data_IF_620980961031
#
_entry.id   IF_620980961031
#
_cell.length_a   1.000
_cell.length_b   1.000
_cell.length_c   1.000
_cell.angle_alpha   90.00
_cell.angle_beta   90.00
_cell.angle_gamma   90.00
#
_symmetry.space_group_name_H-M   'P 1'
#
loop_
_entity.id
_entity.type
_entity.pdbx_description
1 polymer ?
#
# COMPACT_ATOMS: atom_id res chain seq x y z
N UNK A 1 -18.08 -18.43 1.95
CA UNK A 1 -17.92 -19.28 3.21
C UNK A 1 -19.21 -19.01 4.27
N UNK A 2 -19.69 -17.78 3.87
CA UNK A 2 -20.82 -17.40 4.83
C UNK A 2 -22.38 -16.74 3.96
N UNK A 3 -21.92 -16.94 2.86
CA UNK A 3 -23.23 -16.43 1.89
C UNK A 3 -23.73 -15.28 1.87
N UNK A 4 -22.68 -14.28 2.58
CA UNK A 4 -22.64 -12.97 2.22
C UNK A 4 -21.54 -12.71 1.07
N UNK A 5 -21.45 -11.58 0.33
CA UNK A 5 -20.79 -10.90 -0.45
C UNK A 5 -19.76 -9.72 0.24
N UNK A 6 -18.43 -10.15 0.86
CA UNK A 6 -17.65 -9.44 1.81
C UNK A 6 -16.89 -8.12 0.32
N UNK A 7 -17.18 -6.69 0.57
CA UNK A 7 -16.14 -6.28 -0.15
C UNK A 7 -14.80 -6.01 0.12
N UNK A 8 -14.30 -5.99 -1.99
CA UNK A 8 -12.66 -5.94 -1.68
C UNK A 8 -12.40 -5.45 -0.83
N UNK A 9 -10.96 -5.34 -0.23
CA UNK A 9 -10.03 -4.65 0.22
C UNK A 9 -9.00 -3.73 -0.39
N UNK A 10 -8.46 -4.50 -1.28
CA UNK A 10 -7.53 -3.85 -2.30
C UNK A 10 -7.77 -3.96 -3.78
N UNK A 11 -7.79 -2.47 -4.15
CA UNK A 11 -8.30 -2.26 -5.25
C UNK A 11 -6.77 -1.79 -6.53
N UNK A 12 -6.07 -2.81 -6.92
CA UNK A 12 -4.92 -2.05 -7.60
C UNK A 12 -4.24 -0.41 -7.19
N UNK A 13 -4.06 -0.88 -5.72
CA UNK A 13 -3.14 0.66 -5.45
C UNK A 13 -2.77 1.03 -5.82
N UNK A 14 -1.70 0.15 -6.53
CA UNK A 14 -0.43 0.72 -7.14
C UNK A 14 -0.62 1.44 -8.53
N UNK A 15 -1.75 1.48 -9.26
CA UNK A 15 -2.38 1.87 -10.46
C UNK A 15 -2.84 2.91 -10.63
N UNK A 16 -2.58 3.50 -8.85
CA UNK A 16 -3.68 5.25 -8.61
C UNK A 16 -2.22 6.54 -9.08
N UNK A 17 -2.76 7.21 -9.83
CA UNK A 17 -2.46 8.42 -10.10
C UNK A 17 -2.75 9.32 -9.23
N UNK A 18 -3.12 9.16 -8.28
CA UNK A 18 -3.22 10.57 -6.69
C UNK A 18 -3.35 9.58 -5.85
N UNK A 19 -2.96 10.27 -4.53
CA UNK A 19 -2.59 9.64 -2.95
C UNK A 19 -3.74 9.06 -2.57
N UNK A 20 -4.53 10.27 -2.33
CA UNK A 20 -6.05 9.84 -2.21
C UNK A 20 -6.69 8.69 -3.26
N UNK A 21 -6.68 8.47 -4.15
CA UNK A 21 -6.92 7.47 -5.29
C UNK A 21 -6.24 6.18 -4.60
N UNK A 22 -4.67 6.29 -4.24
CA UNK A 22 -3.80 5.22 -3.42
C UNK A 22 -4.88 4.69 -2.18
N UNK A 23 -4.80 5.35 -1.16
CA UNK A 23 -5.33 5.05 0.25
C UNK A 23 -6.91 4.33 -0.16
N UNK A 24 -7.76 5.08 -1.03
CA UNK A 24 -8.59 4.34 -1.11
C UNK A 24 -9.08 3.21 -2.16
N UNK A 25 -7.94 2.90 -2.52
CA UNK A 25 -7.63 1.60 -3.11
C UNK A 25 -6.55 0.79 -2.13
N UNK A 26 -5.97 1.30 -1.44
CA UNK A 26 -5.17 0.14 -0.55
C UNK A 26 -6.06 -0.43 0.67
N UNK A 27 -6.59 0.72 1.07
CA UNK A 27 -7.74 0.06 2.22
C UNK A 27 -9.48 0.32 1.81
N UNK A 28 -9.45 -0.03 1.26
CA UNK A 28 -11.06 0.15 0.49
C UNK A 28 -12.03 0.08 1.60
N UNK A 29 -12.33 -0.73 2.20
CA UNK A 29 -13.25 -0.91 3.33
C UNK A 29 -12.61 -0.09 4.64
N UNK A 30 -11.84 -0.24 5.02
CA UNK A 30 -11.51 0.88 6.25
C UNK A 30 -11.70 2.35 5.86
N UNK A 31 -11.25 3.02 4.12
CA UNK A 31 -11.29 3.99 4.28
C UNK A 31 -12.92 4.39 3.59
N UNK A 32 -13.95 3.14 3.00
CA UNK A 32 -15.09 3.86 3.05
C UNK A 32 -15.56 3.95 4.78
N UNK A 33 -15.31 2.71 5.43
CA UNK A 33 -15.97 3.32 7.04
C UNK A 33 -15.22 4.51 7.61
N UNK A 34 -14.04 4.66 7.47
CA UNK A 34 -13.97 6.15 7.89
C UNK A 34 -14.42 7.24 7.39
N UNK A 35 -14.53 7.04 6.41
CA UNK A 35 -15.26 7.92 5.39
C UNK A 35 -16.97 8.20 5.71
N UNK A 36 -17.66 6.74 5.87
CA UNK A 36 -19.55 7.32 6.54
C UNK A 36 -19.28 7.20 7.88
N UNK A 37 -18.30 6.94 8.62
CA UNK A 37 -18.60 6.89 10.25
C UNK A 37 -18.03 8.35 10.94
N UNK A 38 -16.98 8.74 10.15
CA UNK A 38 -15.94 9.75 10.83
C UNK A 38 -16.42 10.92 9.83
N UNK A 39 -15.76 11.00 8.52
CA UNK A 39 -15.69 12.26 7.82
C UNK A 39 -17.65 12.59 7.40
N UNK A 40 -18.17 11.92 7.21
CA UNK A 40 -19.34 12.30 6.73
C UNK A 40 -20.07 13.36 7.54
N UNK A 41 -20.28 12.57 8.99
CA UNK A 41 -20.87 13.47 10.30
C UNK A 41 -20.38 14.40 10.53
N UNK A 42 -18.71 14.78 10.43
CA UNK A 42 -18.05 15.86 10.84
C UNK A 42 -18.29 16.65 9.57
N UNK A 43 -18.46 16.59 8.93
CA UNK A 43 -18.30 17.41 7.13
C UNK A 43 -19.53 17.72 7.21
N UNK A 44 -20.10 18.79 7.49
CA UNK A 44 -21.95 19.08 7.42
C UNK A 44 -22.19 19.36 6.21
N UNK A 45 -21.12 20.69 5.71
CA UNK A 45 -20.85 21.39 4.33
C UNK A 45 -20.53 19.87 3.11
N UNK A 46 -21.49 19.89 2.17
CA UNK A 46 -21.02 19.00 0.74
C UNK A 46 -20.63 19.40 0.27
N UNK A 47 -20.48 20.81 0.21
CA UNK A 47 -19.93 21.77 -1.27
C UNK A 47 -18.57 22.30 -1.00
N UNK A 48 -17.87 21.65 0.02
CA UNK A 48 -16.17 22.18 -0.01
C UNK A 48 -15.87 20.98 1.20
N UNK A 49 -14.13 20.96 0.61
CA UNK A 49 -13.48 19.90 1.91
C UNK A 49 -13.44 20.57 2.99
N UNK A 50 -13.90 19.83 3.68
CA UNK A 50 -13.91 20.38 5.28
C UNK A 50 -12.19 19.66 5.76
N UNK A 51 -11.19 20.64 6.06
CA UNK A 51 -10.06 20.12 6.60
C UNK A 51 -9.71 19.33 7.48
N UNK A 52 -10.66 20.45 8.40
CA UNK A 52 -10.25 19.68 9.59
C UNK A 52 -11.42 18.61 10.06
N UNK A 53 -12.28 18.21 9.23
CA UNK A 53 -12.91 16.93 9.48
C UNK A 53 -12.13 15.64 8.50
N UNK A 54 -11.55 16.48 7.49
CA UNK A 54 -10.62 15.27 7.09
C UNK A 54 -9.31 14.83 8.16
N UNK A 55 -8.64 15.79 8.56
CA UNK A 55 -7.40 15.64 9.78
C UNK A 55 -8.01 15.01 10.52
N UNK A 56 -9.50 15.07 11.33
CA UNK A 56 -10.00 14.38 12.42
C UNK A 56 -9.80 12.84 11.92
N UNK A 57 -10.78 12.85 10.73
CA UNK A 57 -11.12 11.73 10.26
C UNK A 57 -9.72 10.64 10.42
N UNK A 58 -8.68 10.94 9.64
CA UNK A 58 -7.59 10.61 9.43
C UNK A 58 -7.02 10.30 11.14
N UNK A 59 -6.86 10.75 11.71
CA UNK A 59 -6.03 10.88 12.50
C UNK A 59 -6.96 9.84 14.00
N UNK A 60 -8.07 10.12 13.91
CA UNK A 60 -9.59 8.63 14.08
C UNK A 60 -9.31 7.30 13.68
N UNK A 61 -8.80 7.46 12.27
CA UNK A 61 -8.49 5.62 12.03
C UNK A 61 -7.36 5.79 12.28
N UNK A 62 -6.00 6.47 12.49
CA UNK A 62 -5.00 6.16 12.81
C UNK A 62 -4.72 5.83 14.28
N UNK A 63 -5.88 6.03 15.29
CA UNK A 63 -6.05 5.70 16.48
C UNK A 63 -6.67 4.06 16.16
N UNK A 64 -7.12 3.82 15.50
CA UNK A 64 -7.19 2.21 15.16
C UNK A 64 -6.37 1.49 14.69
N UNK A 65 -5.54 1.69 14.09
CA UNK A 65 -4.09 0.64 14.26
C UNK A 65 -3.46 0.58 15.46
N UNK A 66 -3.48 1.18 16.81
CA UNK A 66 -2.70 1.62 17.59
C UNK A 66 -2.56 3.03 18.09
N UNK A 67 -2.52 2.96 19.70
CA UNK A 67 -1.94 3.89 20.60
C UNK A 67 -0.47 3.89 20.37
N UNK A 68 0.04 4.91 19.48
CA UNK A 68 1.80 5.15 19.44
C UNK A 68 2.20 6.09 18.94
N UNK A 69 3.34 6.67 18.92
CA UNK A 69 3.87 7.96 18.24
C UNK A 69 3.86 7.40 16.96
N UNK A 70 4.12 6.40 16.37
CA UNK A 70 4.49 6.03 14.97
C UNK A 70 3.15 6.09 14.16
N UNK A 71 2.00 5.72 15.09
CA UNK A 71 0.54 6.07 14.44
C UNK A 71 0.16 7.18 14.12
N UNK A 72 0.37 8.34 14.96
CA UNK A 72 0.12 9.36 14.81
C UNK A 72 1.09 10.18 14.23
N UNK A 73 2.19 9.63 13.57
CA UNK A 73 3.28 9.74 12.50
C UNK A 73 3.07 9.76 10.88
N UNK A 74 2.38 8.81 10.91
CA UNK A 74 1.93 8.52 10.24
C UNK A 74 0.35 8.65 9.61
N UNK A 75 -0.17 9.01 10.54
CA UNK A 75 -1.67 10.04 9.90
C UNK A 75 -1.12 11.40 9.79
N UNK A 76 -0.44 12.33 10.46
CA UNK A 76 0.22 13.14 10.04
C UNK A 76 0.72 13.35 8.40
N UNK A 77 1.47 12.21 7.81
CA UNK A 77 2.39 12.42 7.13
C UNK A 77 0.97 12.33 5.46
N UNK A 78 -0.44 11.51 5.74
CA UNK A 78 -1.14 11.09 5.29
C UNK A 78 -1.88 12.80 4.93
N UNK A 79 -2.27 13.14 6.21
CA UNK A 79 -3.22 14.62 5.63
C UNK A 79 -2.13 15.77 5.21
N UNK A 80 -0.81 15.44 5.17
CA UNK A 80 0.22 16.37 4.54
C UNK A 80 0.08 16.23 3.16
N UNK A 81 0.66 14.60 2.85
CA UNK A 81 0.13 14.17 1.04
C UNK A 81 -1.23 14.87 0.75
N UNK A 82 -2.37 14.46 1.38
CA UNK A 82 -3.43 14.34 0.49
C UNK A 82 -3.49 16.30 0.62
N UNK A 83 -3.19 17.13 1.49
CA UNK A 83 -3.13 18.57 1.20
C UNK A 83 -2.31 18.95 0.37
N UNK A 84 -0.43 18.43 0.21
CA UNK A 84 0.03 18.05 -0.71
C UNK A 84 -0.76 18.29 -2.82
N UNK A 85 -1.29 17.09 -2.30
CA UNK A 85 -2.10 16.91 -3.50
C UNK A 85 -3.04 16.95 -4.27
N UNK A 86 -3.80 18.08 -3.09
CA UNK A 86 -4.73 19.22 -3.23
C UNK A 86 -4.45 20.74 -3.71
N UNK A 87 -3.09 20.79 -3.46
CA UNK A 87 -2.94 22.14 -4.17
C UNK A 87 -1.68 22.06 -5.14
N UNK A 88 -1.50 20.45 -5.53
CA UNK A 88 -0.60 20.40 -6.54
C UNK A 88 -1.59 19.81 -8.17
N UNK A 89 -2.61 19.82 -8.12
CA UNK A 89 -3.74 19.31 -8.59
C UNK A 89 -3.22 19.51 -10.12
N UNK A 90 -3.54 20.81 -10.24
CA UNK A 90 -3.18 21.40 -11.46
C UNK A 90 -1.82 20.56 -12.16
N UNK A 91 -0.94 20.67 -11.63
CA UNK A 91 0.70 20.48 -11.89
C UNK A 91 0.66 18.79 -11.91
N UNK A 92 0.18 18.34 -10.94
CA UNK A 92 0.18 16.45 -11.21
C UNK A 92 -1.30 16.61 -12.92
N UNK A 93 -1.89 17.71 -12.89
CA UNK A 93 -3.09 17.35 -14.06
C UNK A 93 -1.61 17.08 -15.39
N UNK A 94 -0.83 18.01 -15.10
CA UNK A 94 0.04 18.11 -16.77
C UNK A 94 0.86 17.03 -16.92
N UNK A 95 1.33 16.22 -15.57
CA UNK A 95 2.05 15.05 -15.73
C UNK A 95 1.52 13.46 -16.17
N UNK A 96 2.26 12.80 -17.22
CA UNK A 96 2.11 11.86 -17.86
C UNK A 96 1.37 10.56 -16.44
N UNK A 97 0.41 9.77 -16.94
CA UNK A 97 -0.02 8.80 -16.13
C UNK A 97 0.80 7.90 -15.59
N UNK A 98 1.76 7.31 -15.75
CA UNK A 98 2.33 6.35 -15.69
C UNK A 98 3.11 7.13 -14.24
N UNK A 99 4.00 8.32 -14.66
CA UNK A 99 5.21 8.58 -13.91
C UNK A 99 4.32 9.02 -12.45
N UNK A 100 2.87 9.69 -12.92
CA UNK A 100 2.18 9.57 -11.70
C UNK A 100 1.99 8.73 -10.61
N UNK A 101 1.61 7.33 -11.02
CA UNK A 101 1.15 6.21 -10.32
C UNK A 101 3.09 5.74 -10.08
N UNK A 102 4.19 6.20 -10.39
CA UNK A 102 5.26 5.63 -10.08
C UNK A 102 5.38 6.61 -8.90
N UNK A 103 5.41 7.71 -8.88
CA UNK A 103 5.66 8.85 -7.81
C UNK A 103 4.72 8.38 -6.89
N UNK A 104 3.53 7.97 -6.83
CA UNK A 104 2.44 7.98 -5.83
C UNK A 104 2.77 6.85 -4.98
N UNK A 105 3.31 5.45 -6.02
CA UNK A 105 4.32 4.49 -5.03
C UNK A 105 5.21 4.56 -4.29
N UNK A 106 6.09 5.43 -4.63
CA UNK A 106 7.38 5.89 -4.14
C UNK A 106 6.97 6.66 -2.61
N UNK A 107 6.52 7.70 -3.08
CA UNK A 107 5.70 8.27 -2.01
C UNK A 107 4.83 7.31 -0.79
N UNK A 108 4.17 6.21 -1.23
CA UNK A 108 3.28 5.81 0.11
C UNK A 108 4.25 4.48 0.64
N UNK A 109 5.54 4.23 -0.21
CA UNK A 109 6.60 3.31 0.53
C UNK A 109 7.44 4.07 1.39
N UNK A 110 7.63 5.50 1.43
CA UNK A 110 7.98 6.60 2.29
C UNK A 110 7.28 6.93 3.57
N UNK A 111 6.23 6.32 3.49
CA UNK A 111 4.85 6.46 4.13
C UNK A 111 5.07 5.25 5.33
N UNK A 112 5.54 4.53 4.84
CA UNK A 112 5.60 2.73 5.72
C UNK A 112 6.62 2.97 6.65
N UNK A 113 7.55 3.16 6.65
CA UNK A 113 8.46 3.40 8.07
C UNK A 113 8.00 3.88 9.11
N UNK A 114 7.43 5.23 8.87
CA UNK A 114 6.75 5.84 9.94
C UNK A 114 4.99 5.06 10.68
N UNK A 115 4.64 4.04 9.71
CA UNK A 115 3.84 3.17 10.80
C UNK A 115 4.60 1.94 11.27
N UNK A 116 5.43 1.32 10.81
CA UNK A 116 6.30 0.27 10.95
C UNK A 116 7.36 0.10 12.00
N UNK A 117 7.94 1.70 12.32
CA UNK A 117 9.08 1.77 13.36
C UNK A 117 8.29 2.57 14.32
N UNK A 118 8.56 1.80 15.66
CA UNK A 118 8.45 2.97 16.54
C UNK A 118 9.10 4.01 17.17
N UNK A 119 10.38 4.25 16.68
CA UNK A 119 11.76 4.95 16.73
C UNK A 119 11.37 5.89 15.59
N UNK A 120 11.18 7.54 15.97
CA UNK A 120 11.38 8.21 14.82
C UNK A 120 12.71 8.28 14.43
N UNK A 121 13.81 8.09 14.93
CA UNK A 121 15.57 8.33 14.40
C UNK A 121 15.47 6.81 13.58
N UNK A 122 15.25 5.83 13.69
CA UNK A 122 15.58 4.64 13.00
C UNK A 122 14.42 4.65 11.86
N UNK A 123 13.11 5.45 12.34
CA UNK A 123 12.75 5.64 10.80
C UNK A 123 12.79 6.36 9.61
N UNK A 124 13.70 7.71 10.27
CA UNK A 124 13.76 8.44 9.16
C UNK A 124 15.54 8.02 8.58
N UNK A 125 16.60 6.97 9.79
CA UNK A 125 17.33 6.61 9.07
C UNK A 125 16.99 5.60 7.95
N UNK A 126 16.00 4.81 7.83
CA UNK A 126 15.27 3.98 6.88
C UNK A 126 15.07 4.85 5.66
N UNK A 127 14.49 5.87 6.04
CA UNK A 127 13.93 6.50 4.92
C UNK A 127 15.36 6.78 3.90
N UNK A 128 16.26 7.12 4.62
CA UNK A 128 17.62 7.90 4.15
C UNK A 128 18.21 6.95 3.12
N UNK A 129 18.32 5.48 4.11
CA UNK A 129 18.85 4.41 3.50
C UNK A 129 18.24 4.06 2.54
N UNK A 130 17.06 4.42 2.41
CA UNK A 130 16.11 4.27 0.86
C UNK A 130 16.40 5.18 -0.43
N UNK A 131 16.79 6.15 0.30
CA UNK A 131 17.49 7.07 -0.85
C UNK A 131 18.82 7.27 -1.06
N UNK A 132 19.52 6.15 -0.20
CA UNK A 132 20.87 5.48 -0.92
C UNK A 132 22.00 6.75 0.62
N UNK A 133 21.58 6.83 1.71
CA UNK A 133 22.45 7.29 2.45
C UNK A 133 23.02 6.67 3.38
N UNK A 134 23.40 5.59 2.94
CA UNK A 134 24.84 4.31 3.64
C UNK A 134 25.72 4.39 2.48
N UNK A 135 25.21 3.79 1.20
CA UNK A 135 26.02 3.05 0.35
C UNK A 135 25.25 3.45 -1.54
N UNK A 136 25.79 3.79 -2.10
CA UNK A 136 25.23 4.02 -3.38
C UNK A 136 24.78 2.88 -4.43
N UNK A 137 25.81 1.69 -4.00
CA UNK A 137 26.35 0.54 -4.79
C UNK A 137 25.46 -0.74 -4.53
N UNK A 138 24.90 -0.66 -3.13
CA UNK A 138 24.32 -1.60 -2.43
C UNK A 138 25.43 -2.33 -1.49
N UNK A 139 25.15 -2.76 -0.26
CA UNK A 139 25.76 -3.48 0.29
C UNK A 139 25.43 -4.74 0.28
N UNK A 140 26.31 -5.79 0.74
CA UNK A 140 26.47 -7.11 0.15
C UNK A 140 24.82 -7.67 0.65
N UNK A 141 23.99 -7.35 1.93
CA UNK A 141 23.54 -7.98 2.33
C UNK A 141 21.94 -7.42 0.76
N UNK A 142 21.90 -5.95 0.74
CA UNK A 142 21.00 -5.84 -0.40
C UNK A 142 21.15 -6.30 -1.33
N UNK A 143 22.03 -6.79 -1.69
CA UNK A 143 22.77 -7.85 -3.41
C UNK A 143 22.04 -9.22 -2.78
N UNK A 144 21.98 -9.50 -1.74
CA UNK A 144 21.70 -10.94 -1.25
C UNK A 144 20.30 -10.93 -1.36
N UNK A 145 19.79 -10.17 -0.76
CA UNK A 145 18.24 -10.00 -0.69
C UNK A 145 17.42 -10.10 -2.04
N UNK A 146 17.95 -8.73 -2.79
CA UNK A 146 17.37 -8.91 -4.65
C UNK A 146 17.50 -10.11 -4.95
N UNK A 147 18.41 -10.77 -4.92
CA UNK A 147 18.91 -12.09 -5.47
C UNK A 147 17.85 -13.28 -4.92
N UNK A 148 17.63 -13.05 -3.93
CA UNK A 148 17.10 -14.09 -3.42
C UNK A 148 15.55 -13.87 -3.52
N UNK A 149 15.41 -12.82 -3.44
CA UNK A 149 13.60 -12.02 -3.99
C UNK A 149 13.15 -12.00 -5.14
N UNK A 150 14.40 -11.87 -6.01
CA UNK A 150 13.90 -11.61 -7.58
C UNK A 150 12.56 -12.24 -8.09
N UNK A 151 12.34 -13.36 -7.85
CA UNK A 151 11.24 -14.35 -8.16
C UNK A 151 10.20 -13.65 -8.09
N UNK A 152 9.92 -13.31 -6.77
CA UNK A 152 9.35 -13.11 -6.47
C UNK A 152 8.41 -11.27 -6.44
N UNK A 153 9.80 -10.40 -6.21
CA UNK A 153 9.54 -9.10 -6.92
C UNK A 153 8.83 -9.27 -8.10
N UNK A 154 9.19 -9.87 -9.19
CA UNK A 154 8.57 -9.86 -10.65
C UNK A 154 7.43 -10.41 -10.39
N UNK A 155 6.89 -11.47 -9.55
CA UNK A 155 5.27 -11.79 -9.81
C UNK A 155 4.56 -10.88 -9.06
N UNK A 156 4.80 -10.36 -7.76
CA UNK A 156 4.11 -9.46 -7.13
C UNK A 156 4.35 -7.51 -8.18
N UNK A 157 5.15 -7.65 -9.00
CA UNK A 157 5.17 -6.54 -10.21
C UNK A 157 4.05 -7.06 -10.78
N UNK A 158 4.30 -8.17 -11.50
CA UNK A 158 3.33 -8.19 -12.61
C UNK A 158 1.83 -8.56 -12.07
N UNK A 159 1.30 -9.31 -10.86
CA UNK A 159 0.30 -8.48 -10.71
C UNK A 159 -0.10 -7.59 -10.31
N UNK A 160 0.60 -6.60 -9.55
CA UNK A 160 0.06 -5.31 -9.28
C UNK A 160 -0.33 -4.03 -10.56
N UNK A 161 0.13 -4.60 -12.26
CA UNK A 161 -0.79 -3.66 -13.29
C UNK A 161 -1.49 -4.65 -13.80
N UNK A 162 -2.46 -5.32 -12.94
CA UNK A 162 -3.70 -5.62 -13.21
C UNK A 162 -4.16 -6.31 -14.80
N UNK A 163 -2.73 -7.20 -14.82
CA UNK A 163 -2.75 -8.04 -16.13
C UNK A 163 -3.62 -9.39 -15.45
N UNK A 164 -3.47 -9.67 -13.91
CA UNK A 164 -3.90 -10.59 -13.50
C UNK A 164 -5.45 -11.06 -13.85
N UNK A 165 -6.31 -9.99 -13.67
CA UNK A 165 -7.60 -9.47 -13.58
C UNK A 165 -7.94 -9.19 -15.07
N UNK A 166 -7.07 -9.23 -16.08
CA UNK A 166 -7.45 -9.06 -17.72
C UNK A 166 -7.38 -10.74 -18.21
N UNK A 167 -6.68 -11.40 -18.02
CA UNK A 167 -6.92 -12.71 -18.00
C UNK A 167 -7.56 -13.56 -17.75
N UNK A 168 -7.78 -13.10 -15.94
CA UNK A 168 -9.17 -14.20 -15.55
C UNK A 168 -10.44 -13.34 -16.40
N UNK A 169 -10.85 -12.32 -17.01
CA UNK A 169 -12.03 -11.84 -17.49
C UNK A 169 -11.78 -12.63 -19.37
N UNK A 170 -10.32 -12.66 -19.25
CA UNK A 170 -10.09 -13.21 -21.27
C UNK A 170 -10.76 -14.44 -20.52
N UNK A 171 -10.07 -15.44 -20.16
CA UNK A 171 -9.92 -17.09 -20.20
C UNK A 171 -11.75 -16.97 -19.65
N UNK A 172 -12.42 -16.60 -18.43
CA UNK A 172 -13.65 -16.29 -18.20
C UNK A 172 -14.99 -16.24 -19.51
N UNK A 173 -14.55 -15.62 -20.60
CA UNK A 173 -15.02 -15.54 -21.61
C UNK A 173 -14.86 -16.90 -22.45
N UNK A 174 -13.85 -17.19 -22.54
CA UNK A 174 -13.62 -18.91 -23.07
C UNK A 174 -13.91 -19.77 -22.15
N UNK A 175 -14.20 -20.33 -21.36
CA UNK A 175 -14.34 -20.95 -20.31
C UNK A 175 -14.66 -21.18 -19.06
N UNK A 176 -15.83 -20.52 -18.15
CA UNK A 176 -15.49 -20.78 -17.01
C UNK A 176 -15.36 -21.84 -15.93
N UNK A 177 -15.41 -22.83 -16.46
CA UNK A 177 -14.62 -24.16 -15.69
C UNK A 177 -13.23 -24.26 -14.98
N UNK A 178 -12.96 -23.87 -16.49
CA UNK A 178 -11.06 -23.48 -16.27
C UNK A 178 -10.83 -22.66 -14.64
N UNK A 179 -11.53 -21.43 -15.44
CA UNK A 179 -11.26 -20.48 -14.07
C UNK A 179 -11.43 -21.06 -12.60
N UNK A 180 -12.72 -22.16 -12.42
CA UNK A 180 -12.99 -22.57 -11.18
C UNK A 180 -12.20 -23.36 -10.49
N UNK A 181 -11.10 -23.94 -11.68
CA UNK A 181 -10.34 -25.05 -11.28
C UNK A 181 -8.82 -23.86 -11.31
N UNK A 182 -8.69 -23.49 -11.75
CA UNK A 182 -7.11 -23.05 -11.91
C UNK A 182 -7.21 -21.83 -10.84
N UNK A 183 -8.08 -20.96 -10.26
CA UNK A 183 -7.88 -19.93 -9.01
C UNK A 183 -7.49 -20.26 -7.87
N UNK A 184 -8.06 -21.94 -7.43
CA UNK A 184 -7.86 -22.32 -6.08
C UNK A 184 -6.58 -23.23 -6.48
N UNK A 185 -6.15 -23.65 -7.53
CA UNK A 185 -4.62 -24.21 -7.34
C UNK A 185 -3.86 -22.90 -7.42
N UNK A 186 -4.16 -21.60 -7.74
CA UNK A 186 -2.75 -20.94 -8.43
C UNK A 186 -2.75 -20.03 -6.53
N UNK A 187 -4.15 -20.12 -5.82
CA UNK A 187 -4.01 -19.38 -4.68
C UNK A 187 -3.68 -20.08 -4.14
N UNK A 188 -3.68 -21.88 -3.59
CA UNK A 188 -2.89 -22.63 -2.40
C UNK A 188 -0.74 -22.26 -2.82
N UNK A 189 -0.95 -22.57 -4.53
CA UNK A 189 0.81 -22.65 -5.14
C UNK A 189 0.97 -20.92 -3.85
N UNK A 190 0.25 -19.73 -4.09
CA UNK A 190 0.62 -18.34 -4.08
C UNK A 190 0.79 -18.77 -1.96
N UNK A 191 0.07 -19.27 -1.56
CA UNK A 191 0.08 -19.60 0.12
C UNK A 191 1.39 -20.79 -0.05
N UNK A 192 1.48 -21.61 -0.18
CA UNK A 192 3.06 -22.40 -0.63
C UNK A 192 4.26 -21.48 -0.32
N UNK A 193 4.56 -20.59 -1.73
CA UNK A 193 5.26 -19.94 -1.67
C UNK A 193 5.51 -18.68 -0.79
N UNK A 194 4.49 -18.16 -0.79
CA UNK A 194 4.55 -17.06 0.55
C UNK A 194 4.39 -17.63 1.84
N UNK A 195 4.35 -18.57 2.18
CA UNK A 195 4.90 -19.21 4.00
C UNK A 195 6.06 -20.22 3.53
N UNK A 196 6.96 -20.40 2.57
CA UNK A 196 8.11 -20.95 2.30
C UNK A 196 9.20 -19.38 2.52
N UNK A 197 8.61 -18.53 1.73
CA UNK A 197 9.59 -17.11 2.17
C UNK A 197 9.24 -16.37 3.51
N UNK A 198 8.05 -16.49 3.95
CA UNK A 198 7.83 -16.00 5.72
C UNK A 198 8.87 -17.46 6.79
N UNK A 199 8.74 -18.63 6.00
CA UNK A 199 9.66 -18.93 6.71
C UNK A 199 11.42 -18.94 7.02
N UNK A 200 11.52 -19.05 5.43
CA UNK A 200 13.23 -18.36 5.05
C UNK A 200 13.18 -17.37 5.85
N UNK A 201 12.78 -16.06 5.95
CA UNK A 201 12.45 -14.97 6.26
C UNK A 201 12.91 -14.31 7.62
N UNK A 202 12.35 -15.49 8.76
CA UNK A 202 12.42 -15.71 9.72
C UNK A 202 14.19 -16.28 10.41
N UNK A 203 14.70 -16.79 9.58
CA UNK A 203 16.13 -16.81 9.39
C UNK A 203 17.17 -15.92 8.86
N UNK A 204 16.44 -14.42 8.25
CA UNK A 204 17.43 -13.53 7.47
C UNK A 204 17.67 -12.47 8.06
N UNK A 205 18.46 -12.20 8.57
CA UNK A 205 19.43 -10.93 9.46
C UNK A 205 18.70 -9.90 9.56
N UNK A 206 17.25 -9.47 8.81
CA UNK A 206 16.87 -8.39 9.03
C UNK A 206 15.75 -8.25 10.58
N UNK A 207 15.43 -9.59 11.26
CA UNK A 207 15.18 -9.53 12.80
C UNK A 207 16.28 -9.79 13.34
N UNK A 208 17.34 -9.05 12.84
CA UNK A 208 18.54 -8.96 14.23
C UNK A 208 18.37 -7.15 14.61
N UNK A 209 18.22 -6.43 13.81
CA UNK A 209 17.32 -5.43 14.39
C UNK A 209 16.17 -4.85 15.22
N UNK A 210 15.88 -5.86 15.42
CA UNK A 210 14.09 -5.67 15.95
C UNK A 210 14.37 -6.28 17.49
N UNK A 211 15.88 -6.08 17.88
CA UNK A 211 16.18 -7.26 19.51
C UNK A 211 17.46 -5.89 20.01
#
# INVERSE_FOLDING_TARGET
MLGFELPDNFDLPFMSAGFNELIKRFACTFYSWVRDYFYRPICRNKDSVCLWALILSVLAGSVWYGYGRHTMLWAAFICVMLGIEYLLKNILAAVPTGVRCAVMNVLFLIGLPFLAIDSLPSACGYVAAMLGGGSFAGDVLASYVIKTGVVMYLICGFFATGIGRYLKRRIMQLNTNIVYIIEPMLTIGFLLISTAFLVGGGNSSMNLFVR
#
